data_IF_597619262948
#
_entry.id   IF_597619262948
#
_cell.length_a   1.000
_cell.length_b   1.000
_cell.length_c   1.000
_cell.angle_alpha   90.00
_cell.angle_beta   90.00
_cell.angle_gamma   90.00
#
_symmetry.space_group_name_H-M   'P 1'
#
loop_
_entity.id
_entity.type
_entity.pdbx_description
1 polymer ?
#
# COMPACT_ATOMS: atom_id res chain seq x y z
N UNK A 1 18.16 16.56 -4.41
CA UNK A 1 18.76 15.22 -4.41
C UNK A 1 17.15 14.62 -5.15
N UNK A 2 17.41 13.94 -6.29
CA UNK A 2 16.44 13.15 -6.84
C UNK A 2 16.92 11.95 -6.00
N UNK A 3 15.60 11.85 -4.64
CA UNK A 3 15.69 10.62 -4.38
C UNK A 3 14.50 9.61 -5.31
N UNK A 4 15.36 8.86 -6.14
CA UNK A 4 14.57 8.01 -7.06
C UNK A 4 13.73 6.98 -6.33
N UNK A 5 13.16 6.52 -6.33
CA UNK A 5 12.28 5.21 -5.77
C UNK A 5 12.90 4.04 -6.44
N UNK A 6 13.73 3.27 -5.30
CA UNK A 6 14.50 2.18 -5.73
C UNK A 6 13.29 1.36 -6.55
N UNK A 7 13.77 0.50 -7.59
CA UNK A 7 13.48 -0.04 -8.87
C UNK A 7 12.44 -1.52 -7.84
N UNK A 8 12.74 -1.93 -7.07
CA UNK A 8 12.31 -3.22 -6.11
C UNK A 8 11.17 -2.31 -5.46
N UNK A 9 11.09 -1.78 -4.88
CA UNK A 9 10.50 -0.64 -3.98
C UNK A 9 8.85 -0.41 -5.50
N UNK A 10 9.44 0.03 -6.23
CA UNK A 10 8.32 0.49 -7.24
C UNK A 10 7.55 -1.03 -7.43
N UNK A 11 8.28 -2.21 -8.38
CA UNK A 11 7.86 -3.23 -8.48
C UNK A 11 7.41 -3.82 -7.50
N UNK A 12 7.79 -4.45 -6.49
CA UNK A 12 6.63 -4.27 -4.91
C UNK A 12 5.39 -3.57 -5.00
N UNK A 13 5.44 -2.34 -4.96
CA UNK A 13 4.04 -1.64 -4.78
C UNK A 13 3.17 -1.98 -6.44
N UNK A 14 3.65 -1.92 -7.49
CA UNK A 14 3.05 -2.04 -8.50
C UNK A 14 2.14 -3.50 -8.62
N UNK A 15 2.97 -4.63 -7.50
CA UNK A 15 2.89 -5.99 -7.38
C UNK A 15 1.40 -6.05 -6.87
N UNK A 16 1.63 -5.40 -5.66
CA UNK A 16 0.62 -5.52 -4.52
C UNK A 16 -0.51 -4.24 -4.23
N UNK A 17 -0.69 -3.38 -5.14
CA UNK A 17 -1.57 -2.33 -5.78
C UNK A 17 -1.96 -2.48 -6.78
N UNK A 18 -3.23 -3.34 -7.41
CA UNK A 18 -3.39 -3.07 -8.40
C UNK A 18 -4.01 -1.52 -8.60
N UNK A 19 -3.64 -0.75 -9.55
CA UNK A 19 -3.81 0.66 -9.77
C UNK A 19 -5.23 0.97 -9.33
N UNK A 20 -5.36 2.10 -8.56
CA UNK A 20 -6.44 2.59 -8.30
C UNK A 20 -7.83 2.54 -8.78
N UNK A 21 -8.48 1.29 -8.43
CA UNK A 21 -9.93 1.33 -8.51
C UNK A 21 -10.78 1.86 -8.09
N UNK A 22 -10.73 3.12 -8.66
CA UNK A 22 -12.17 4.07 -7.73
C UNK A 22 -13.45 3.49 -7.35
N UNK A 23 -14.00 2.81 -7.71
CA UNK A 23 -14.89 1.84 -7.65
C UNK A 23 -14.94 0.82 -6.37
N UNK A 24 -13.89 0.64 -5.68
CA UNK A 24 -13.23 -0.28 -4.38
C UNK A 24 -13.44 0.80 -3.32
N UNK A 25 -13.52 2.12 -3.52
CA UNK A 25 -13.44 2.97 -2.77
C UNK A 25 -14.36 3.25 -1.96
N UNK A 26 -14.80 3.39 -0.57
CA UNK A 26 -15.89 4.26 0.53
C UNK A 26 -16.47 5.47 -0.36
N UNK A 27 -17.81 5.44 -0.53
CA UNK A 27 -18.64 6.51 -1.31
C UNK A 27 -17.72 8.11 -1.04
N UNK A 28 -17.46 8.52 -0.10
CA UNK A 28 -16.50 9.43 0.70
C UNK A 28 -15.45 10.13 0.08
N UNK A 29 -14.88 9.28 -0.73
CA UNK A 29 -13.64 8.80 -0.90
C UNK A 29 -13.49 8.91 -2.39
N UNK A 30 -14.78 8.73 -3.61
CA UNK A 30 -14.81 8.56 -4.83
C UNK A 30 -14.82 9.71 -5.42
N UNK A 31 -14.53 10.83 -5.00
CA UNK A 31 -14.49 12.18 -5.56
C UNK A 31 -13.52 11.94 -4.86
N UNK A 32 -12.72 11.95 -4.47
CA UNK A 32 -11.02 12.43 -3.51
C UNK A 32 -10.64 10.95 -4.13
N UNK A 33 -9.93 11.17 -5.46
CA UNK A 33 -8.88 9.65 -5.53
C UNK A 33 -7.65 9.32 -5.25
N UNK A 34 -7.16 10.60 -4.61
CA UNK A 34 -5.57 10.74 -4.31
C UNK A 34 -5.59 10.24 -2.79
N UNK A 35 -6.57 10.55 -1.94
CA UNK A 35 -6.94 10.53 -0.99
C UNK A 35 -7.36 9.34 -0.51
N UNK A 36 -8.13 8.30 -1.57
CA UNK A 36 -8.85 6.94 -1.62
C UNK A 36 -7.67 6.06 -1.44
N UNK A 37 -6.81 6.54 -2.68
CA UNK A 37 -5.56 5.71 -2.96
C UNK A 37 -4.25 5.77 -2.12
N UNK A 38 -4.28 7.12 -1.49
CA UNK A 38 -3.25 7.47 -0.50
C UNK A 38 -3.48 6.26 1.07
N UNK A 39 -5.08 6.51 1.34
CA UNK A 39 -5.23 5.52 2.47
C UNK A 39 -4.97 4.43 2.44
N UNK A 40 -5.63 3.88 1.04
CA UNK A 40 -5.53 2.14 1.21
C UNK A 40 -3.65 1.55 0.87
N UNK A 41 -3.42 2.72 0.18
CA UNK A 41 -1.56 2.59 0.60
C UNK A 41 -1.03 2.18 1.91
N UNK A 42 -1.05 3.17 2.04
CA UNK A 42 -1.19 3.17 4.15
C UNK A 42 -1.47 2.08 4.74
N UNK A 43 -2.00 1.57 4.43
CA UNK A 43 -3.09 0.43 5.35
C UNK A 43 -2.98 -0.80 5.03
N UNK A 44 -2.29 -0.89 3.79
CA UNK A 44 -1.62 -2.18 3.37
C UNK A 44 -0.36 -2.26 3.33
N UNK A 45 0.27 -1.17 3.58
CA UNK A 45 1.58 -1.07 4.64
C UNK A 45 1.35 -1.67 5.16
N UNK A 46 0.68 -1.00 6.68
CA UNK A 46 0.50 -1.42 7.98
C UNK A 46 0.34 -2.84 8.51
N UNK A 47 -0.60 -3.42 7.45
CA UNK A 47 -1.30 -5.12 7.18
C UNK A 47 0.35 -5.81 7.15
N UNK A 48 0.60 -5.33 5.73
CA UNK A 48 2.83 -6.24 5.60
C UNK A 48 3.21 -5.86 6.56
N UNK A 49 3.58 -4.98 7.29
CA UNK A 49 4.31 -4.98 8.23
C UNK A 49 4.15 -5.59 9.76
N UNK A 50 2.46 -5.88 10.01
CA UNK A 50 2.35 -6.58 11.40
C UNK A 50 2.44 -7.90 10.40
N UNK A 51 2.31 -8.36 9.40
CA UNK A 51 2.50 -9.88 8.94
C UNK A 51 4.17 -10.00 8.97
N UNK A 52 5.00 -9.17 8.77
CA UNK A 52 6.18 -9.53 8.51
C UNK A 52 6.68 -9.70 10.32
N UNK A 53 6.41 -8.60 11.38
CA UNK A 53 6.20 -8.96 12.67
C UNK A 53 6.20 -10.12 13.12
N UNK A 54 4.56 -10.38 12.63
CA UNK A 54 4.13 -12.47 13.26
C UNK A 54 5.28 -12.94 12.92
N UNK A 55 5.46 -13.37 11.59
CA UNK A 55 6.42 -14.27 11.11
C UNK A 55 7.91 -13.76 12.00
N UNK A 56 8.57 -13.10 12.38
CA UNK A 56 9.42 -12.73 12.68
C UNK A 56 9.66 -13.58 14.33
N UNK A 57 8.20 -13.25 14.99
CA UNK A 57 8.23 -13.90 16.35
C UNK A 57 7.55 -15.35 16.12
N UNK A 58 7.18 -15.96 15.37
CA UNK A 58 6.97 -17.15 14.81
C UNK A 58 7.72 -18.22 15.28
N UNK A 59 9.19 -17.97 15.17
CA UNK A 59 10.15 -18.62 15.48
C UNK A 59 11.12 -18.71 16.90
N UNK A 60 10.27 -17.89 18.02
CA UNK A 60 10.32 -17.80 18.99
C UNK A 60 9.13 -18.69 20.28
#
# INVERSE_FOLDING_TARGET
MHDEIPFIVELLYRSMIPGPNPDFWPEALREDPVTGHSMWTFYRGLQLGIQLLLECLREY
#
